data_IF_699861032631
#
_entry.id   IF_699861032631
#
_cell.length_a   1.000
_cell.length_b   1.000
_cell.length_c   1.000
_cell.angle_alpha   90.00
_cell.angle_beta   90.00
_cell.angle_gamma   90.00
#
_symmetry.space_group_name_H-M   'P 1'
#
loop_
_entity.id
_entity.type
_entity.pdbx_description
1 polymer ?
#
# COMPACT_ATOMS: atom_id res chain seq x y z
N UNK A 1 68.59 16.03 16.45
CA UNK A 1 66.91 16.35 16.33
C UNK A 1 66.26 15.21 15.37
N UNK A 2 65.15 14.67 16.72
CA UNK A 2 64.45 13.42 16.16
C UNK A 2 63.35 14.07 16.21
N UNK A 3 62.38 14.55 14.84
CA UNK A 3 61.34 15.25 14.60
C UNK A 3 60.55 13.89 14.73
N UNK A 4 59.41 13.91 15.91
CA UNK A 4 58.74 13.19 16.24
C UNK A 4 57.23 13.23 15.36
N UNK A 5 56.59 12.83 14.54
CA UNK A 5 55.68 12.72 13.47
C UNK A 5 54.21 12.51 14.28
N UNK A 6 53.80 13.38 14.48
CA UNK A 6 52.46 13.37 15.13
C UNK A 6 51.26 12.75 14.37
N UNK A 7 51.20 11.70 14.35
CA UNK A 7 49.78 11.45 13.35
C UNK A 7 48.39 11.58 14.30
N UNK A 8 47.96 12.66 13.97
CA UNK A 8 46.48 13.36 14.26
C UNK A 8 45.45 12.24 13.07
N UNK A 9 44.92 11.47 14.23
CA UNK A 9 44.12 10.50 13.56
C UNK A 9 42.82 10.91 13.71
N UNK A 10 42.12 11.90 12.68
CA UNK A 10 40.71 12.24 12.74
C UNK A 10 39.45 11.41 12.44
N UNK A 11 39.16 11.13 13.58
CA UNK A 11 37.93 9.86 13.69
C UNK A 11 36.66 10.62 13.75
N UNK A 12 36.80 10.47 12.69
CA UNK A 12 34.82 10.97 11.91
C UNK A 12 33.93 9.91 12.82
N UNK A 13 33.94 10.57 13.70
CA UNK A 13 32.81 9.58 14.03
C UNK A 13 31.33 10.19 13.82
N UNK A 14 30.65 9.28 12.87
CA UNK A 14 29.59 9.91 12.08
C UNK A 14 28.28 9.94 13.29
N UNK A 15 28.22 11.06 13.50
CA UNK A 15 26.92 11.04 14.53
C UNK A 15 25.89 10.41 13.82
N UNK A 16 25.57 9.37 13.62
CA UNK A 16 24.35 8.91 13.06
C UNK A 16 23.06 9.88 14.06
N UNK A 17 22.86 10.90 13.64
CA UNK A 17 21.70 11.28 14.11
C UNK A 17 20.42 10.45 13.76
N UNK A 18 19.93 9.82 13.95
CA UNK A 18 18.58 9.33 14.06
C UNK A 18 17.25 10.07 14.11
N UNK A 19 16.97 10.83 13.45
CA UNK A 19 15.98 11.87 13.09
C UNK A 19 14.78 10.60 13.68
N UNK A 20 13.79 10.66 14.68
CA UNK A 20 12.78 10.28 14.64
C UNK A 20 11.53 11.18 13.70
N UNK A 21 11.32 9.78 12.59
CA UNK A 21 10.86 10.11 11.75
C UNK A 21 9.30 9.84 12.21
N UNK A 22 8.51 10.63 12.00
CA UNK A 22 6.96 10.44 12.60
C UNK A 22 5.84 11.46 11.71
N UNK A 23 4.58 10.96 11.26
CA UNK A 23 4.04 11.44 10.73
C UNK A 23 2.71 10.64 9.84
N UNK A 24 1.46 11.41 9.92
CA UNK A 24 0.47 10.84 8.76
C UNK A 24 0.20 11.35 7.77
N UNK A 25 0.45 10.58 6.40
CA UNK A 25 0.23 11.07 4.86
C UNK A 25 -1.69 10.59 4.84
N UNK A 26 -2.32 11.30 4.10
CA UNK A 26 -3.82 10.98 3.64
C UNK A 26 -3.78 10.69 2.21
N UNK A 27 -4.20 10.13 2.03
CA UNK A 27 -4.53 9.57 0.74
C UNK A 27 -5.86 9.41 0.49
N UNK A 28 -6.11 9.93 -1.16
CA UNK A 28 -7.43 9.72 -1.77
C UNK A 28 -7.54 8.36 -3.12
N UNK A 29 -8.40 7.72 -3.08
CA UNK A 29 -8.06 6.80 -4.08
C UNK A 29 -9.34 7.34 -5.41
N UNK A 30 -8.99 7.19 -6.90
CA UNK A 30 -9.83 7.15 -8.11
C UNK A 30 -9.97 6.13 -8.82
N UNK A 31 -11.14 5.13 -9.16
CA UNK A 31 -11.18 3.70 -9.42
C UNK A 31 -11.60 4.10 -11.06
N UNK A 32 -10.44 3.49 -12.07
CA UNK A 32 -11.27 3.35 -13.45
C UNK A 32 -12.87 3.03 -13.52
N UNK A 33 -13.38 4.01 -14.54
CA UNK A 33 -14.74 4.03 -14.65
C UNK A 33 -14.78 3.06 -15.67
N UNK A 34 -15.92 1.78 -15.38
CA UNK A 34 -16.16 0.65 -16.17
C UNK A 34 -16.97 1.33 -17.24
N UNK A 35 -16.70 1.47 -18.64
CA UNK A 35 -17.46 1.79 -19.77
C UNK A 35 -18.16 0.04 -20.18
N UNK A 36 -19.54 0.67 -20.50
CA UNK A 36 -20.35 -0.40 -21.15
C UNK A 36 -21.06 0.21 -22.68
N UNK A 37 -20.86 -0.61 -23.09
CA UNK A 37 -21.71 -0.58 -24.72
C UNK A 37 -23.03 -1.43 -24.61
N UNK A 38 -23.63 -0.36 -25.15
CA UNK A 38 -25.39 -0.20 -25.49
C UNK A 38 -25.63 -1.46 -26.66
N UNK A 39 -24.79 -2.04 -27.27
CA UNK A 39 -24.74 -2.24 -28.65
C UNK A 39 -25.40 -3.80 -28.94
N UNK A 40 -24.35 -4.18 -27.49
CA UNK A 40 -24.48 -5.75 -27.22
C UNK A 40 -24.37 -6.36 -25.49
N UNK A 41 -25.37 -6.48 -24.84
CA UNK A 41 -26.21 -7.41 -24.25
C UNK A 41 -27.19 -7.49 -23.39
N UNK A 42 -27.56 -8.13 -22.37
CA UNK A 42 -29.12 -8.42 -21.23
C UNK A 42 -28.49 -7.34 -20.30
N UNK A 43 -29.87 -7.38 -19.85
CA UNK A 43 -30.24 -6.05 -19.02
C UNK A 43 -28.89 -7.06 -17.59
N UNK A 44 -28.72 -7.53 -17.16
CA UNK A 44 -28.20 -8.01 -16.42
C UNK A 44 -26.54 -7.15 -16.47
N UNK A 45 -26.16 -7.35 -17.48
CA UNK A 45 -24.45 -6.52 -17.40
C UNK A 45 -24.94 -5.15 -16.74
N UNK A 46 -25.93 -4.53 -17.71
CA UNK A 46 -25.87 -2.70 -17.88
C UNK A 46 -26.07 -2.74 -15.85
N UNK A 47 -27.04 -3.63 -15.34
CA UNK A 47 -26.92 -3.56 -13.59
C UNK A 47 -25.73 -3.69 -12.65
N UNK A 48 -24.82 -4.59 -13.20
CA UNK A 48 -23.67 -5.16 -12.77
C UNK A 48 -22.49 -3.82 -13.07
N UNK A 49 -22.78 -3.19 -14.20
CA UNK A 49 -21.66 -1.79 -14.56
C UNK A 49 -22.19 -1.03 -13.46
N UNK A 50 -23.63 -0.59 -13.53
CA UNK A 50 -23.81 0.46 -12.45
C UNK A 50 -23.76 0.06 -11.43
N UNK A 51 -23.76 -0.65 -10.75
CA UNK A 51 -23.17 -1.20 -9.00
C UNK A 51 -21.94 -1.03 -9.09
N UNK A 52 -21.40 -1.79 -9.72
CA UNK A 52 -19.63 -1.27 -9.52
C UNK A 52 -19.40 0.23 -9.84
N UNK A 53 -20.14 1.31 -10.58
CA UNK A 53 -19.48 2.62 -10.45
C UNK A 53 -20.39 3.22 -9.09
N UNK A 54 -21.26 2.85 -9.03
CA UNK A 54 -22.14 3.34 -7.44
C UNK A 54 -20.75 2.99 -6.34
N UNK A 55 -20.34 2.20 -6.20
CA UNK A 55 -18.63 1.18 -5.55
C UNK A 55 -17.89 2.41 -5.93
N UNK A 56 -17.54 2.60 -6.84
CA UNK A 56 -16.50 3.23 -7.49
C UNK A 56 -16.76 4.66 -6.42
N UNK A 57 -17.77 5.84 -7.08
CA UNK A 57 -18.44 6.69 -6.27
C UNK A 57 -17.99 7.01 -4.52
N UNK A 58 -18.33 6.16 -3.79
CA UNK A 58 -18.56 5.53 -2.73
C UNK A 58 -16.62 5.26 -2.26
N UNK A 59 -16.20 4.30 -3.08
CA UNK A 59 -14.45 4.23 -2.94
C UNK A 59 -14.05 5.37 -2.81
N UNK A 60 -13.97 6.43 -3.96
CA UNK A 60 -13.29 7.52 -4.39
C UNK A 60 -13.92 8.68 -3.08
N UNK A 61 -14.99 8.72 -2.50
CA UNK A 61 -14.97 9.59 -1.45
C UNK A 61 -14.69 9.34 0.42
N UNK A 62 -13.68 8.16 0.02
CA UNK A 62 -13.16 7.42 1.29
C UNK A 62 -11.61 8.05 1.76
N UNK A 63 -10.95 8.63 2.44
CA UNK A 63 -9.98 8.96 2.75
C UNK A 63 -9.17 7.89 3.57
N UNK A 64 -7.83 7.36 3.24
CA UNK A 64 -6.99 6.29 3.74
C UNK A 64 -6.13 7.04 4.32
N UNK A 65 -5.26 6.57 5.54
CA UNK A 65 -3.82 7.07 6.52
C UNK A 65 -2.61 5.81 6.47
N UNK A 66 -1.95 6.59 5.86
CA UNK A 66 -0.58 5.99 6.39
C UNK A 66 0.25 6.49 7.23
N UNK A 67 0.25 6.17 8.55
CA UNK A 67 0.87 6.53 9.67
C UNK A 67 2.09 6.09 10.20
N UNK A 68 3.00 6.32 10.51
CA UNK A 68 4.36 6.35 10.70
C UNK A 68 4.65 6.87 11.95
N UNK A 69 5.94 6.05 12.64
CA UNK A 69 6.43 6.70 13.31
C UNK A 69 7.91 5.49 13.41
N UNK A 70 9.29 6.26 13.62
CA UNK A 70 10.42 5.48 13.38
C UNK A 70 10.63 4.58 12.59
N UNK A 71 10.47 3.26 12.62
CA UNK A 71 10.32 2.10 11.76
C UNK A 71 9.47 1.45 11.81
N UNK A 72 7.98 1.75 12.03
CA UNK A 72 6.69 1.42 12.34
C UNK A 72 5.88 2.19 11.02
N UNK A 73 4.94 1.31 10.36
CA UNK A 73 3.78 2.11 10.24
C UNK A 73 2.87 1.07 9.42
N UNK A 74 1.60 1.88 9.04
CA UNK A 74 0.65 1.46 9.00
C UNK A 74 -0.66 1.92 8.15
N UNK A 75 -1.18 1.62 7.25
CA UNK A 75 -1.94 2.13 6.28
C UNK A 75 -2.99 1.45 5.75
N UNK A 76 -4.33 2.14 6.78
CA UNK A 76 -5.55 1.82 6.63
C UNK A 76 -6.66 2.54 7.25
N UNK A 77 -7.94 2.03 6.37
CA UNK A 77 -9.15 2.96 6.26
C UNK A 77 -9.54 3.28 7.64
N UNK A 78 -9.84 4.48 7.99
CA UNK A 78 -10.76 4.00 9.76
C UNK A 78 -11.87 4.45 9.47
N UNK A 79 -12.27 2.95 10.06
CA UNK A 79 -13.42 2.16 9.98
C UNK A 79 -14.25 2.74 10.93
N UNK A 80 -14.37 3.70 11.93
CA UNK A 80 -14.91 3.91 13.08
C UNK A 80 -15.41 5.47 12.53
N UNK A 81 -14.89 6.27 12.03
CA UNK A 81 -15.40 7.67 11.08
C UNK A 81 -16.30 8.00 10.16
N UNK A 82 -17.09 6.67 9.75
CA UNK A 82 -18.42 6.81 9.14
C UNK A 82 -19.34 6.13 9.56
N UNK A 83 -19.86 6.12 11.16
CA UNK A 83 -20.81 5.73 11.67
C UNK A 83 -22.44 6.40 11.40
N UNK A 84 -22.38 7.44 10.56
CA UNK A 84 -23.48 7.54 10.10
C UNK A 84 -23.76 6.59 8.30
N UNK A 85 -22.48 6.71 8.24
CA UNK A 85 -23.23 5.70 6.89
C UNK A 85 -22.90 4.32 6.97
N UNK A 86 -23.06 3.54 8.70
CA UNK A 86 -22.92 2.24 8.70
C UNK A 86 -23.93 1.37 8.11
N UNK A 87 -25.39 2.06 8.19
CA UNK A 87 -26.62 1.16 8.00
C UNK A 87 -26.79 1.03 5.97
N UNK A 88 -25.79 1.78 5.30
CA UNK A 88 -25.47 1.34 4.06
C UNK A 88 -24.33 -0.08 3.92
N UNK A 89 -24.89 -1.05 3.34
CA UNK A 89 -24.47 -2.20 3.09
C UNK A 89 -23.26 -2.30 1.85
N UNK A 90 -23.44 -1.51 1.08
CA UNK A 90 -22.59 -1.24 -0.18
C UNK A 90 -21.37 -0.62 0.67
N UNK A 91 -21.20 0.65 1.52
CA UNK A 91 -19.98 1.42 2.02
C UNK A 91 -19.81 0.41 2.69
N UNK A 92 -20.25 -0.52 3.82
CA UNK A 92 -19.29 -1.53 4.52
C UNK A 92 -18.83 -2.45 3.86
N UNK A 93 -19.60 -2.66 2.99
CA UNK A 93 -18.89 -3.70 1.84
C UNK A 93 -17.80 -2.70 1.17
N UNK A 94 -17.24 -1.81 0.63
CA UNK A 94 -16.00 -1.13 0.12
C UNK A 94 -15.46 -0.81 1.71
N UNK A 95 -15.49 -0.08 2.76
CA UNK A 95 -14.59 -0.47 3.57
C UNK A 95 -13.76 -1.45 3.96
N UNK A 96 -14.95 -2.81 3.51
CA UNK A 96 -14.05 -3.98 4.18
C UNK A 96 -13.46 -4.19 3.11
N UNK A 97 -13.70 -4.28 1.89
CA UNK A 97 -12.51 -4.30 0.71
C UNK A 97 -10.90 -3.49 0.56
N UNK A 98 -10.97 -2.56 1.55
CA UNK A 98 -9.46 -2.15 2.08
C UNK A 98 -9.16 -2.91 2.87
N UNK A 99 -7.85 -3.65 3.24
CA UNK A 99 -7.15 -4.18 4.00
C UNK A 99 -6.44 -3.53 4.76
N UNK A 100 -5.92 -3.67 5.70
CA UNK A 100 -5.19 -3.17 6.55
C UNK A 100 -3.32 -3.50 6.46
N UNK A 101 -2.43 -2.82 6.32
CA UNK A 101 -1.17 -3.15 6.03
C UNK A 101 -0.24 -2.81 7.24
N UNK A 102 0.44 -3.57 8.09
CA UNK A 102 1.23 -3.24 8.81
C UNK A 102 2.30 -3.28 8.81
N UNK A 103 4.09 -2.64 8.76
CA UNK A 103 4.77 -2.92 8.92
C UNK A 103 5.67 -2.92 9.92
N UNK A 104 6.42 -3.44 10.20
CA UNK A 104 7.70 -2.99 11.52
C UNK A 104 9.01 -2.79 11.27
N UNK A 105 10.29 -2.66 12.27
CA UNK A 105 11.10 -2.81 12.00
C UNK A 105 12.23 -4.07 11.19
N UNK A 106 11.59 -4.97 10.81
CA UNK A 106 12.24 -5.94 10.57
C UNK A 106 11.53 -6.14 9.01
N UNK A 107 11.07 -5.64 9.03
CA UNK A 107 10.30 -5.45 6.96
C UNK A 107 9.23 -6.51 7.53
N UNK A 108 8.99 -7.00 8.42
CA UNK A 108 7.32 -8.12 8.37
C UNK A 108 6.32 -7.09 7.49
N UNK A 109 5.46 -7.41 6.85
CA UNK A 109 4.19 -6.97 6.83
C UNK A 109 3.23 -7.92 6.91
N UNK A 110 2.25 -7.63 7.98
CA UNK A 110 1.19 -7.87 8.36
C UNK A 110 -0.10 -7.08 7.99
N UNK A 111 -0.86 -8.42 6.80
CA UNK A 111 -2.00 -7.69 6.43
C UNK A 111 -3.29 -8.42 7.03
N UNK A 112 -4.03 -7.52 7.67
CA UNK A 112 -5.40 -8.00 8.04
C UNK A 112 -6.23 -7.73 6.83
N UNK A 113 -6.76 -8.62 6.99
CA UNK A 113 -7.53 -8.74 5.63
C UNK A 113 -8.86 -9.27 6.17
N UNK A 114 -10.46 -8.91 5.63
CA UNK A 114 -11.89 -9.19 6.03
C UNK A 114 -12.35 -10.35 4.91
N UNK A 115 -12.86 -11.33 5.11
CA UNK A 115 -13.07 -12.24 4.10
C UNK A 115 -14.84 -12.75 4.80
N UNK A 116 -16.04 -12.37 3.67
CA UNK A 116 -16.92 -12.18 4.83
C UNK A 116 -16.81 -11.44 6.18
N UNK A 117 -17.09 -12.50 7.21
CA UNK A 117 -17.20 -12.29 8.52
C UNK A 117 -16.02 -12.54 9.25
N UNK A 118 -14.96 -13.33 8.37
CA UNK A 118 -13.47 -13.89 8.95
C UNK A 118 -12.56 -12.93 9.13
N UNK A 119 -11.88 -12.81 9.96
CA UNK A 119 -10.80 -11.70 10.03
C UNK A 119 -9.16 -12.67 9.99
N UNK A 120 -8.38 -12.42 9.01
CA UNK A 120 -6.93 -13.19 8.84
C UNK A 120 -5.77 -11.99 8.85
N UNK A 121 -4.73 -12.47 9.39
CA UNK A 121 -3.57 -11.90 9.48
C UNK A 121 -2.80 -12.58 8.75
N UNK A 122 -2.64 -12.08 7.07
CA UNK A 122 -1.56 -12.90 6.11
C UNK A 122 -0.27 -12.16 6.82
N UNK A 123 0.61 -13.14 7.34
CA UNK A 123 1.78 -12.70 7.55
C UNK A 123 2.81 -12.96 5.82
N UNK A 124 2.76 -11.57 5.19
CA UNK A 124 4.63 -11.76 4.14
C UNK A 124 5.98 -11.07 4.58
N UNK A 125 6.83 -11.85 4.15
CA UNK A 125 7.95 -11.02 4.18
C UNK A 125 7.75 -10.34 3.13
N UNK A 126 8.38 -9.25 3.56
CA UNK A 126 8.74 -7.73 2.65
C UNK A 126 9.86 -8.62 1.50
N UNK A 127 9.54 -9.08 0.27
CA UNK A 127 10.24 -9.20 -0.57
C UNK A 127 10.30 -7.38 -0.71
N UNK A 128 11.41 -7.31 -0.94
CA UNK A 128 12.00 -5.88 -1.45
C UNK A 128 11.26 -5.59 -2.65
N UNK A 129 10.65 -4.69 -2.82
CA UNK A 129 9.53 -4.41 -4.35
C UNK A 129 10.63 -3.60 -5.53
N UNK A 130 11.27 -5.03 -5.83
CA UNK A 130 12.31 -4.53 -7.11
C UNK A 130 11.45 -3.38 -8.03
N UNK A 131 12.03 -1.79 -7.78
CA UNK A 131 11.49 -0.65 -8.81
C UNK A 131 12.49 -0.45 -9.94
N UNK A 132 12.08 -0.43 -10.85
CA UNK A 132 12.53 0.31 -12.46
C UNK A 132 12.21 1.46 -12.41
N UNK A 133 13.29 2.49 -11.64
CA UNK A 133 13.40 4.06 -11.35
C UNK A 133 13.64 4.21 -13.20
N UNK A 134 13.04 4.61 -13.06
CA UNK A 134 12.85 5.81 -15.28
C UNK A 134 13.28 7.39 -14.58
N UNK A 135 14.06 7.74 -15.92
CA UNK A 135 14.13 9.17 -16.41
C UNK A 135 12.83 10.08 -15.64
N UNK A 136 11.93 10.10 -16.18
CA UNK A 136 10.25 10.80 -16.43
C UNK A 136 10.49 11.61 -15.18
N UNK A 137 10.03 12.66 -14.67
CA UNK A 137 9.91 13.06 -14.06
C UNK A 137 8.84 14.39 -14.17
N UNK A 138 7.54 14.52 -13.07
CA UNK A 138 6.80 15.77 -13.21
C UNK A 138 6.57 16.19 -11.48
N UNK A 139 6.20 17.33 -11.88
CA UNK A 139 5.99 18.04 -10.87
C UNK A 139 4.60 17.96 -10.30
N UNK A 140 4.38 17.16 -9.12
CA UNK A 140 2.89 17.33 -8.48
C UNK A 140 2.92 18.00 -6.99
N UNK A 141 2.50 19.72 -6.74
CA UNK A 141 2.66 20.39 -6.16
C UNK A 141 3.74 21.06 -6.06
N UNK A 142 4.58 21.63 -5.32
CA UNK A 142 5.54 22.02 -4.69
C UNK A 142 6.78 21.24 -5.29
N UNK A 143 6.80 19.67 -5.02
CA UNK A 143 7.93 18.45 -5.60
C UNK A 143 8.05 18.12 -6.89
N UNK A 144 9.47 18.00 -7.07
CA UNK A 144 9.56 17.07 -7.94
C UNK A 144 9.40 15.60 -7.76
N UNK A 145 9.08 14.76 -8.98
CA UNK A 145 9.10 13.52 -8.49
C UNK A 145 8.88 12.95 -9.87
N UNK A 146 9.24 11.19 -9.51
CA UNK A 146 10.21 10.34 -10.40
C UNK A 146 8.95 9.22 -10.39
N UNK A 147 9.25 8.97 -12.06
CA UNK A 147 8.46 7.53 -12.16
C UNK A 147 8.91 6.01 -12.06
N UNK A 148 8.67 5.14 -11.24
CA UNK A 148 9.27 4.04 -11.17
C UNK A 148 8.15 3.13 -11.47
N UNK A 149 8.56 2.04 -12.00
CA UNK A 149 7.32 0.93 -12.43
C UNK A 149 7.86 -0.58 -11.31
N UNK A 150 7.32 -1.59 -11.39
CA UNK A 150 7.50 -2.89 -10.35
C UNK A 150 6.00 -3.94 -11.46
N UNK A 151 6.57 -4.84 -11.53
CA UNK A 151 5.37 -6.18 -11.79
C UNK A 151 5.39 -7.02 -10.31
N UNK A 152 4.58 -6.95 -9.90
CA UNK A 152 4.10 -7.58 -8.40
C UNK A 152 3.11 -9.06 -8.90
N UNK A 153 3.91 -10.29 -8.34
CA UNK A 153 2.92 -11.19 -8.09
C UNK A 153 1.28 -11.24 -8.03
N UNK A 154 0.15 -11.54 -8.41
CA UNK A 154 -1.29 -11.45 -8.13
C UNK A 154 -2.30 -12.24 -7.97
N UNK A 155 -3.16 -12.93 -7.96
CA UNK A 155 -3.94 -13.78 -8.10
C UNK A 155 -5.56 -12.88 -8.68
N UNK A 156 -6.23 -13.53 -9.59
CA UNK A 156 -7.39 -13.40 -9.48
C UNK A 156 -8.11 -14.64 -10.05
N UNK A 157 -8.85 -14.89 -9.63
CA UNK A 157 -10.40 -16.02 -9.66
C UNK A 157 -10.17 -16.58 -11.64
N UNK A 158 -10.26 -14.98 -12.04
CA UNK A 158 -10.48 -15.65 -13.76
C UNK A 158 -9.01 -15.91 -14.38
N UNK A 159 -8.17 -15.32 -13.66
CA UNK A 159 -6.67 -15.66 -14.80
C UNK A 159 -5.68 -16.02 -13.48
N UNK A 160 -5.88 -16.95 -12.93
CA UNK A 160 -4.56 -17.41 -11.79
C UNK A 160 -3.86 -16.73 -11.29
N UNK A 161 -2.50 -16.93 -11.04
CA UNK A 161 -1.70 -16.71 -10.78
C UNK A 161 -1.42 -15.62 -11.72
N UNK A 162 -0.86 -13.96 -11.83
CA UNK A 162 -0.55 -13.07 -13.28
C UNK A 162 0.35 -12.06 -12.74
N UNK A 163 1.32 -11.60 -13.57
CA UNK A 163 2.42 -10.42 -13.02
C UNK A 163 1.47 -8.96 -13.10
N UNK A 164 1.30 -8.15 -12.11
CA UNK A 164 0.72 -6.89 -12.20
C UNK A 164 1.43 -6.14 -11.78
N UNK A 165 1.17 -5.03 -13.52
CA UNK A 165 1.92 -3.66 -13.37
C UNK A 165 1.73 -2.86 -12.45
N UNK A 166 2.59 -2.36 -11.75
CA UNK A 166 2.60 -0.86 -10.79
C UNK A 166 3.17 -0.07 -11.26
N UNK A 167 2.40 1.44 -11.31
CA UNK A 167 3.38 2.84 -12.05
C UNK A 167 3.21 3.06 -10.33
N UNK A 168 4.19 3.78 -9.80
CA UNK A 168 4.83 4.90 -9.02
C UNK A 168 5.53 5.91 -9.36
N UNK A 169 4.73 7.28 -8.83
CA UNK A 169 5.22 8.50 -8.49
C UNK A 169 5.87 8.33 -7.07
N UNK A 170 7.34 9.52 -6.96
CA UNK A 170 7.55 9.68 -5.67
C UNK A 170 8.71 10.34 -5.51
N UNK A 171 8.75 11.54 -4.96
CA UNK A 171 9.49 12.67 -4.56
C UNK A 171 10.78 12.45 -3.56
N UNK A 172 11.82 12.58 -4.12
CA UNK A 172 13.04 11.93 -3.31
C UNK A 172 13.07 13.70 -2.01
N UNK A 173 12.88 14.45 -2.40
CA UNK A 173 12.59 16.14 -1.08
C UNK A 173 11.52 15.46 -0.10
N UNK A 174 10.82 14.36 0.08
CA UNK A 174 10.22 13.72 0.86
C UNK A 174 11.10 12.77 1.59
N UNK A 175 11.34 12.47 1.85
CA UNK A 175 12.66 11.28 2.43
C UNK A 175 12.23 10.20 3.34
N UNK A 176 11.07 9.47 3.04
CA UNK A 176 10.13 8.69 3.39
C UNK A 176 10.02 7.79 2.68
N UNK A 177 10.39 6.43 2.88
CA UNK A 177 10.67 5.29 1.79
C UNK A 177 9.15 4.28 1.89
N UNK A 178 8.23 4.90 2.26
CA UNK A 178 6.86 4.71 2.37
C UNK A 178 5.91 4.87 1.22
N UNK A 179 4.83 4.37 1.32
CA UNK A 179 3.38 4.45 -0.23
C UNK A 179 2.47 3.78 0.55
N UNK A 180 1.30 4.04 -0.01
CA UNK A 180 0.29 3.14 -0.36
C UNK A 180 0.49 1.43 0.15
N UNK A 181 -0.39 0.79 0.79
CA UNK A 181 -0.51 -0.59 1.27
C UNK A 181 0.85 -1.02 1.81
N UNK A 182 1.82 -2.15 0.79
CA UNK A 182 2.95 -1.96 1.38
C UNK A 182 4.24 -1.51 -0.14
N UNK A 183 3.19 -0.93 -0.76
CA UNK A 183 4.19 -0.19 -1.92
C UNK A 183 5.18 1.15 -1.21
N UNK A 184 6.41 0.45 -1.06
CA UNK A 184 8.03 1.30 -0.69
C UNK A 184 9.05 1.15 -0.83
N UNK A 185 9.82 1.43 -0.54
CA UNK A 185 11.51 1.19 -0.88
C UNK A 185 11.99 2.07 -1.86
N UNK A 186 11.00 2.80 -2.26
CA UNK A 186 11.82 3.92 -3.24
C UNK A 186 12.17 5.45 -2.64
N UNK A 187 13.07 5.93 -3.02
CA UNK A 187 13.79 6.62 -2.24
C UNK A 187 13.68 8.43 -2.30
N UNK A 188 12.20 8.21 -1.56
CA UNK A 188 11.18 9.42 -1.53
C UNK A 188 9.78 8.52 -1.07
N UNK A 189 8.91 9.56 -0.66
CA UNK A 189 7.35 9.22 -0.53
C UNK A 189 6.66 8.95 -1.61
N UNK A 190 5.84 7.98 -1.82
CA UNK A 190 5.33 7.54 -3.13
C UNK A 190 3.75 8.84 -2.87
N UNK A 191 3.97 9.61 -3.56
CA UNK A 191 2.49 10.27 -3.82
C UNK A 191 1.70 9.89 -4.93
N UNK A 192 1.85 9.42 -5.83
CA UNK A 192 0.82 8.50 -6.54
C UNK A 192 1.05 6.92 -6.82
N UNK A 193 0.29 6.03 -6.52
CA UNK A 193 0.56 5.01 -6.81
C UNK A 193 -1.04 4.57 -8.00
N UNK A 194 -0.59 4.01 -9.16
CA UNK A 194 -1.35 3.33 -9.98
C UNK A 194 -1.06 1.67 -9.91
N UNK A 195 -2.40 1.05 -9.80
CA UNK A 195 -2.83 0.00 -9.68
C UNK A 195 -3.96 -0.32 -10.64
N UNK A 196 -3.93 -1.18 -11.50
CA UNK A 196 -4.67 -1.38 -12.49
C UNK A 196 -6.14 -1.40 -12.45
N UNK A 197 -6.63 -0.81 -11.08
CA UNK A 197 -7.88 -0.31 -11.60
C UNK A 197 -8.52 0.51 -10.40
N UNK A 198 -7.09 0.92 -9.58
CA UNK A 198 -6.89 1.99 -8.55
C UNK A 198 -5.90 2.85 -8.64
N UNK A 199 -5.93 4.18 -8.80
CA UNK A 199 -5.12 5.51 -8.62
C UNK A 199 -4.73 5.98 -6.85
N UNK A 200 -3.64 5.92 -6.44
CA UNK A 200 -3.91 6.46 -4.88
C UNK A 200 -2.99 7.52 -5.62
N UNK A 201 -3.82 8.69 -4.55
CA UNK A 201 -2.83 10.01 -4.74
C UNK A 201 -3.02 10.95 -2.90
N UNK A 202 -1.65 11.27 -2.57
CA UNK A 202 -1.86 12.22 -1.60
C UNK A 202 -2.82 13.32 -1.82
N UNK A 203 -3.56 12.80 -0.68
CA UNK A 203 -4.10 14.55 -0.59
C UNK A 203 -3.87 15.76 0.85
N UNK A 204 -2.80 14.94 1.60
CA UNK A 204 -2.39 15.72 2.75
C UNK A 204 -1.22 15.04 3.48
N UNK A 205 -0.12 15.77 3.81
CA UNK A 205 1.16 15.36 4.09
C UNK A 205 1.19 16.18 5.33
N UNK A 206 1.38 15.27 6.92
CA UNK A 206 1.66 15.72 7.79
C UNK A 206 2.79 15.18 8.86
N UNK A 207 3.96 16.01 8.43
CA UNK A 207 5.69 15.38 9.11
C UNK A 207 5.84 15.83 10.25
N UNK A 208 4.93 16.51 11.03
CA UNK A 208 5.15 16.55 12.31
C UNK A 208 3.56 17.36 13.06
N UNK A 209 2.95 16.01 13.17
CA UNK A 209 1.46 16.28 13.71
C UNK A 209 1.80 16.41 15.54
N UNK A 210 1.04 17.26 15.67
CA UNK A 210 0.74 17.85 16.87
C UNK A 210 -0.18 16.65 17.89
N UNK A 211 -0.72 15.16 17.45
CA UNK A 211 -1.38 14.40 17.66
C UNK A 211 -0.04 12.92 18.09
N UNK A 212 -0.50 12.36 19.03
CA UNK A 212 -0.12 11.11 19.09
C UNK A 212 -0.61 10.02 17.94
N UNK A 213 0.54 9.72 16.89
CA UNK A 213 0.26 8.50 16.19
C UNK A 213 0.04 7.22 17.27
N UNK A 214 -0.61 6.72 16.89
CA UNK A 214 -0.88 5.01 17.64
C UNK A 214 -0.89 4.25 16.43
N UNK A 215 -0.06 3.56 16.45
CA UNK A 215 0.40 2.32 15.63
C UNK A 215 -0.22 1.01 15.98
N UNK A 216 -0.88 0.71 15.56
CA UNK A 216 -1.45 -0.52 16.46
C UNK A 216 -1.28 -1.81 15.87
N UNK A 217 -0.66 -2.59 16.05
CA UNK A 217 0.03 -3.72 15.22
C UNK A 217 -1.56 -4.51 15.36
N UNK A 218 -2.23 -5.40 14.18
CA UNK A 218 -3.24 -6.03 13.97
C UNK A 218 -2.99 -7.61 14.84
N UNK A 219 -3.74 -7.71 16.00
CA UNK A 219 -3.75 -8.69 16.41
C UNK A 219 -4.98 -9.58 16.46
N UNK A 220 -6.02 -9.10 16.03
CA UNK A 220 -7.42 -9.91 15.56
C UNK A 220 -7.57 -11.04 14.62
N UNK A 221 -7.63 -12.11 14.29
CA UNK A 221 -7.63 -12.64 13.33
C UNK A 221 -7.32 -13.98 13.43
N UNK A 222 -7.39 -14.83 12.28
CA UNK A 222 -6.27 -16.21 12.41
C UNK A 222 -4.89 -15.83 11.43
N UNK A 223 -3.69 -15.80 11.97
CA UNK A 223 -2.41 -16.00 11.54
C UNK A 223 -2.56 -17.05 10.46
N UNK A 224 -2.22 -16.50 9.18
CA UNK A 224 -1.96 -17.58 7.76
C UNK A 224 -0.61 -17.41 6.97
N UNK A 225 -0.30 -18.01 6.79
CA UNK A 225 1.01 -17.84 5.45
C UNK A 225 0.14 -17.04 4.24
N UNK A 226 1.20 -16.31 3.27
CA UNK A 226 0.49 -15.76 2.21
C UNK A 226 -0.13 -16.97 1.25
N UNK A 227 0.67 -17.92 1.43
CA UNK A 227 -0.08 -19.23 0.16
C UNK A 227 -0.65 -19.88 0.79
N UNK A 228 -1.39 -19.71 2.44
CA UNK A 228 -2.50 -20.29 2.87
C UNK A 228 -3.70 -19.23 2.64
N UNK A 229 -3.48 -17.76 2.34
CA UNK A 229 -4.46 -17.13 1.87
C UNK A 229 -5.11 -17.16 0.57
N UNK A 230 -3.67 -17.83 -0.19
CA UNK A 230 -4.03 -17.91 -1.50
C UNK A 230 -5.19 -18.79 -1.97
N UNK A 231 -5.00 -20.38 -1.19
CA UNK A 231 -5.20 -21.14 -1.22
C UNK A 231 -7.10 -21.83 -0.12
N UNK A 232 -6.77 -20.23 0.56
CA UNK A 232 -8.81 -20.22 0.90
C UNK A 232 -9.50 -19.99 -0.39
N UNK A 233 -9.02 -19.42 -1.33
CA UNK A 233 -10.02 -19.41 -2.64
C UNK A 233 -9.74 -20.87 -3.37
N UNK A 234 -10.96 -21.23 -3.94
CA UNK A 234 -11.33 -22.37 -4.28
C UNK A 234 -10.69 -22.96 -5.24
N UNK A 235 -9.37 -22.34 -6.13
CA UNK A 235 -8.91 -22.93 -7.34
C UNK A 235 -7.61 -23.21 -7.44
N UNK A 236 -7.18 -22.18 -5.63
CA UNK A 236 -5.81 -22.70 -5.66
C UNK A 236 -5.34 -23.62 -4.74
N UNK A 237 -4.67 -24.89 -5.31
CA UNK A 237 -4.13 -25.56 -3.88
C UNK A 237 -2.46 -25.31 -3.58
N UNK A 238 -2.00 -25.49 -2.40
CA UNK A 238 -0.61 -25.09 -1.80
C UNK A 238 0.53 -25.84 -3.06
N UNK A 239 0.36 -27.08 -3.41
CA UNK A 239 1.55 -27.79 -4.49
C UNK A 239 1.34 -26.03 -5.31
N UNK A 240 0.13 -26.24 -6.57
CA UNK A 240 0.54 -25.37 -7.41
C UNK A 240 0.69 -23.88 -7.23
N UNK A 241 0.57 -23.42 -6.27
CA UNK A 241 1.33 -22.00 -6.24
C UNK A 241 2.96 -22.18 -5.64
N UNK A 242 3.51 -23.02 -5.24
CA UNK A 242 5.04 -23.05 -5.65
C UNK A 242 5.53 -23.17 -6.62
N UNK A 243 4.85 -23.61 -7.59
CA UNK A 243 5.17 -23.77 -9.20
C UNK A 243 5.21 -22.01 -9.48
N UNK A 244 4.41 -21.57 -9.46
CA UNK A 244 4.10 -19.98 -9.81
C UNK A 244 5.03 -19.16 -9.08
N UNK A 245 5.71 -19.59 -7.75
CA UNK A 245 6.78 -18.69 -7.28
C UNK A 245 7.99 -18.71 -7.54
N UNK A 246 8.41 -19.95 -8.23
CA UNK A 246 9.61 -20.09 -8.69
C UNK A 246 10.55 -19.94 -7.38
N UNK A 247 10.55 -21.19 -6.76
CA UNK A 247 11.76 -21.84 -5.92
C UNK A 247 12.90 -21.93 -6.82
#
# INVERSE_FOLDING_TARGET
>A
MKIKTCCLFLLFTSFICFSQSKGRIVYRVVSQKLTYDKDNDTGSRQAFVNLMNEMSKIRDSIALYLDFEDQESIFYVDRNTNIGLSNNTGYQSVIKSFNLYYRNNNSKVLIEKIISDNTYLVNSKTYDIEWDITNEKKRIGDYICFKATTNVLAHKLTKGIYKKHIEAWFCPDISISLGPKNYGGLPGLIIELKDEKLTYYVKAINLKPDFQIMIDRPSKGKLISKEDYFALKPTITRENFKEYIGD
#
